data_IF_783774401845
#
_entry.id   IF_783774401845
#
_cell.length_a   1.000
_cell.length_b   1.000
_cell.length_c   1.000
_cell.angle_alpha   90.00
_cell.angle_beta   90.00
_cell.angle_gamma   90.00
#
_symmetry.space_group_name_H-M   'P 1'
#
loop_
_entity.id
_entity.type
_entity.pdbx_description
1 polymer ?
#
# COMPACT_ATOMS: atom_id res chain seq x y z
N UNK A 1 -14.34 -1.62 9.30
CA UNK A 1 -15.10 -0.89 10.07
C UNK A 1 -15.01 0.41 9.00
N UNK A 2 -16.08 0.71 8.13
CA UNK A 2 -16.26 1.93 7.69
C UNK A 2 -16.78 3.10 8.36
N UNK A 3 -16.15 4.04 9.11
CA UNK A 3 -16.44 5.38 9.22
C UNK A 3 -16.94 6.23 8.86
N UNK A 4 -18.03 6.45 9.14
CA UNK A 4 -18.94 7.39 8.69
C UNK A 4 -18.24 8.81 7.89
N UNK A 5 -18.55 9.32 6.79
CA UNK A 5 -18.09 10.72 6.46
C UNK A 5 -16.28 10.82 6.07
N UNK A 6 -15.59 9.81 6.37
CA UNK A 6 -14.75 9.26 6.02
C UNK A 6 -14.11 8.75 4.80
N UNK A 7 -13.00 8.03 3.86
CA UNK A 7 -12.37 7.68 2.77
C UNK A 7 -11.29 7.46 3.40
N UNK A 8 -11.36 5.44 3.05
CA UNK A 8 -10.27 4.44 3.95
C UNK A 8 -9.37 4.58 2.89
N UNK A 9 -8.48 4.29 3.69
CA UNK A 9 -6.69 3.95 2.41
C UNK A 9 -7.04 2.41 2.02
N UNK A 10 -7.13 2.73 0.01
CA UNK A 10 -6.69 1.33 -0.67
C UNK A 10 -6.12 0.85 -0.85
N UNK A 11 -5.74 -0.78 -0.57
CA UNK A 11 -4.68 -1.74 -0.96
C UNK A 11 -3.46 -1.07 -1.91
N UNK A 12 -2.88 -0.99 -1.51
CA UNK A 12 -1.77 -0.93 -2.46
C UNK A 12 -1.99 0.38 -3.20
N UNK A 13 -2.29 1.90 -2.54
CA UNK A 13 -3.31 3.16 -3.37
C UNK A 13 -1.93 3.26 -2.83
N UNK A 14 -0.78 3.84 -2.07
CA UNK A 14 0.49 4.73 -1.84
C UNK A 14 1.54 3.95 -2.66
N UNK A 15 1.23 2.73 -3.12
CA UNK A 15 2.62 2.30 -4.21
C UNK A 15 2.11 2.53 -5.55
N UNK A 16 0.97 2.95 -6.00
CA UNK A 16 0.69 2.69 -7.57
C UNK A 16 0.70 4.28 -7.33
N UNK A 17 0.58 5.47 -6.40
CA UNK A 17 0.46 6.82 -6.57
C UNK A 17 2.04 7.09 -6.64
N UNK A 18 2.80 6.42 -5.97
CA UNK A 18 4.45 6.49 -6.23
C UNK A 18 5.12 5.85 -7.49
N UNK A 19 4.47 5.25 -7.68
CA UNK A 19 4.70 4.53 -9.21
C UNK A 19 5.82 3.60 -8.88
N UNK A 20 5.80 2.42 -7.50
CA UNK A 20 6.54 1.79 -7.13
C UNK A 20 6.73 0.64 -8.32
N UNK A 21 8.15 0.44 -8.66
CA UNK A 21 8.45 -0.56 -9.93
C UNK A 21 7.72 -2.04 -9.48
N UNK A 22 8.19 -2.19 -8.58
CA UNK A 22 7.61 -3.84 -7.70
C UNK A 22 6.23 -3.87 -7.77
N UNK A 23 5.46 -2.77 -7.64
CA UNK A 23 3.83 -2.68 -7.63
C UNK A 23 3.28 -2.84 -9.36
N UNK A 24 4.47 -1.91 -10.37
CA UNK A 24 4.14 -2.10 -11.85
C UNK A 24 4.69 -3.28 -12.44
N UNK A 25 5.34 -4.14 -11.76
CA UNK A 25 5.75 -5.36 -12.37
C UNK A 25 4.64 -6.91 -11.59
N UNK A 26 4.15 -5.95 -10.30
CA UNK A 26 2.88 -6.96 -9.73
C UNK A 26 1.51 -7.00 -9.99
N UNK A 27 1.77 -5.43 -10.89
CA UNK A 27 0.46 -5.72 -11.43
C UNK A 27 0.13 -6.12 -13.11
N UNK A 28 1.88 -6.62 -13.44
CA UNK A 28 1.39 -7.23 -14.48
C UNK A 28 1.11 -8.81 -14.82
N UNK A 29 1.36 -8.95 -13.41
CA UNK A 29 0.97 -10.61 -13.14
C UNK A 29 -0.46 -11.31 -13.01
N UNK A 30 -0.36 -12.86 -13.29
CA UNK A 30 -1.77 -12.95 -12.54
C UNK A 30 -1.85 -13.55 -11.12
N UNK A 31 -2.94 -13.00 -9.93
CA UNK A 31 -2.93 -12.95 -9.30
C UNK A 31 -2.90 -14.31 -8.65
N UNK A 32 -2.19 -14.89 -7.46
CA UNK A 32 -2.05 -16.25 -6.86
C UNK A 32 -1.11 -16.81 -7.97
N UNK A 33 -0.48 -16.49 -9.03
CA UNK A 33 0.52 -17.33 -10.08
C UNK A 33 1.47 -17.38 -8.92
N UNK A 34 2.64 -18.42 -9.39
CA UNK A 34 3.83 -18.03 -9.09
C UNK A 34 4.68 -17.20 -8.93
N UNK A 35 4.50 -16.29 -10.19
CA UNK A 35 5.35 -15.04 -10.58
C UNK A 35 4.70 -14.07 -9.93
N UNK A 36 3.65 -13.58 -9.21
CA UNK A 36 2.77 -12.87 -8.43
C UNK A 36 3.64 -13.31 -7.30
N UNK A 37 3.36 -14.42 -6.56
CA UNK A 37 4.08 -14.54 -5.23
C UNK A 37 5.26 -14.60 -5.45
N UNK A 38 5.99 -14.63 -5.96
CA UNK A 38 7.74 -14.13 -5.91
C UNK A 38 7.73 -13.11 -5.69
N UNK A 39 7.28 -11.94 -6.73
CA UNK A 39 7.53 -10.72 -6.76
C UNK A 39 6.57 -10.30 -5.48
N UNK A 40 5.47 -10.58 -5.14
CA UNK A 40 4.73 -10.22 -3.57
C UNK A 40 5.75 -10.64 -2.69
N UNK A 41 6.45 -11.23 -2.45
CA UNK A 41 7.60 -11.67 -1.09
C UNK A 41 8.29 -10.35 -1.24
N UNK A 42 8.82 -9.61 -2.09
CA UNK A 42 9.63 -8.37 -1.97
C UNK A 42 8.76 -7.46 -1.19
N UNK A 43 7.35 -7.61 -1.37
CA UNK A 43 6.42 -6.33 -0.39
C UNK A 43 6.40 -6.82 0.74
N UNK A 44 6.58 -8.03 0.98
CA UNK A 44 6.00 -8.47 2.31
C UNK A 44 7.45 -8.23 3.53
N UNK A 45 8.67 -9.25 3.33
CA UNK A 45 9.86 -9.03 3.35
C UNK A 45 10.79 -7.63 3.34
N UNK A 46 10.86 -6.74 2.39
CA UNK A 46 11.62 -6.05 2.09
C UNK A 46 11.41 -5.06 1.00
N UNK A 47 10.22 -4.49 1.14
CA UNK A 47 9.69 -3.11 0.90
C UNK A 47 10.51 -1.94 1.00
N UNK A 48 10.84 -1.59 -0.39
CA UNK A 48 12.07 -0.32 -0.72
C UNK A 48 11.68 0.80 0.19
N UNK A 49 10.32 1.37 0.34
CA UNK A 49 10.01 2.40 1.22
C UNK A 49 9.69 1.68 2.32
N UNK A 50 10.56 3.67 3.46
CA UNK A 50 9.80 3.13 4.80
C UNK A 50 8.74 3.21 5.00
N UNK A 51 8.50 3.07 6.84
CA UNK A 51 7.33 3.55 6.74
C UNK A 51 6.83 5.15 6.93
N UNK A 52 8.19 5.81 7.21
CA UNK A 52 8.42 7.73 6.88
C UNK A 52 7.80 8.17 6.16
N UNK A 53 8.18 7.41 4.80
CA UNK A 53 7.60 7.86 3.84
C UNK A 53 6.37 7.71 3.21
N UNK A 54 5.81 6.43 3.47
CA UNK A 54 4.57 5.87 3.89
C UNK A 54 3.59 7.18 4.93
N UNK A 55 4.23 7.96 5.92
CA UNK A 55 3.23 8.35 6.81
C UNK A 55 2.92 9.40 5.90
N UNK A 56 4.10 10.26 5.83
CA UNK A 56 3.87 11.94 4.90
C UNK A 56 3.42 11.61 3.87
N UNK A 57 3.26 10.54 2.77
CA UNK A 57 2.44 10.30 1.68
C UNK A 57 1.18 10.19 2.80
N UNK A 58 0.20 9.72 3.26
CA UNK A 58 -0.92 9.67 4.24
C UNK A 58 -1.07 11.49 4.35
N UNK A 59 -0.14 12.02 4.97
CA UNK A 59 -0.50 13.83 5.38
C UNK A 59 -0.50 14.50 4.49
N UNK A 60 0.41 14.20 3.04
CA UNK A 60 0.21 14.97 1.71
C UNK A 60 -1.40 14.86 1.26
N UNK A 61 -1.72 13.49 1.46
CA UNK A 61 -3.29 13.37 0.43
C UNK A 61 -4.15 13.25 1.72
N UNK A 62 -4.17 14.08 2.87
CA UNK A 62 -4.82 14.59 3.58
C UNK A 62 -5.69 13.62 4.66
N UNK A 63 -5.07 11.83 4.42
CA UNK A 63 -5.47 11.38 5.12
C UNK A 63 -5.38 11.45 6.92
N UNK A 64 -6.40 10.76 7.57
CA UNK A 64 -6.45 11.08 9.00
C UNK A 64 -6.02 9.60 9.53
N UNK A 65 -4.91 9.29 10.35
CA UNK A 65 -4.73 7.90 11.15
C UNK A 65 -5.77 8.34 12.68
N UNK A 66 -6.45 7.35 12.65
CA UNK A 66 -7.28 7.25 13.59
C UNK A 66 -7.01 5.59 14.17
N UNK A 67 -6.97 6.16 15.65
CA UNK A 67 -6.56 4.41 16.84
C UNK A 67 -7.90 4.63 17.39
N UNK A 68 -8.42 3.37 17.13
CA UNK A 68 -9.77 3.22 18.16
C UNK A 68 -9.40 3.08 19.43
N UNK A 69 -10.64 2.78 20.41
CA UNK A 69 -10.49 2.35 21.96
C UNK A 69 -10.11 1.34 22.00
N UNK A 70 -10.41 0.40 21.25
CA UNK A 70 -10.57 -1.52 21.48
C UNK A 70 -9.56 -1.84 21.19
#
# INVERSE_FOLDING_TARGET
MKLDGYLEYKRREFCKDVKCPVQLELDGQKEGSHEYERIRNICKSGCRYTTYQFHHWLIEKGYLIIRPVQ
#
